data_IF_176654148837
#
_entry.id   IF_176654148837
#
_cell.length_a   1.000
_cell.length_b   1.000
_cell.length_c   1.000
_cell.angle_alpha   90.00
_cell.angle_beta   90.00
_cell.angle_gamma   90.00
#
_symmetry.space_group_name_H-M   'P 1'
#
loop_
_entity.id
_entity.type
_entity.pdbx_description
1 polymer ?
#
# COMPACT_ATOMS: atom_id res chain seq x y z
N UNK A 1 14.26 10.45 -1.33
CA UNK A 1 13.19 9.19 -1.46
C UNK A 1 12.64 9.09 -2.87
N UNK A 2 12.28 8.53 -3.15
CA UNK A 2 11.33 8.14 -4.29
C UNK A 2 9.57 7.48 -3.85
N UNK A 3 8.55 7.92 -3.79
CA UNK A 3 7.38 7.28 -3.42
C UNK A 3 6.37 6.93 -4.80
N UNK A 4 6.33 5.87 -5.28
CA UNK A 4 5.38 5.25 -6.28
C UNK A 4 3.95 4.95 -5.65
N UNK A 5 2.87 5.73 -5.74
CA UNK A 5 1.63 5.36 -5.02
C UNK A 5 0.81 5.03 -5.98
N UNK A 6 0.14 3.65 -6.09
CA UNK A 6 -1.39 3.31 -6.91
C UNK A 6 -2.18 3.24 -6.27
N UNK A 7 -3.31 3.96 -6.55
CA UNK A 7 -4.27 4.25 -5.64
C UNK A 7 -5.40 3.30 -6.62
N UNK A 8 -6.58 2.14 -6.07
CA UNK A 8 -7.05 0.63 -6.52
C UNK A 8 -8.61 1.37 -5.59
N UNK A 9 -9.82 1.77 -6.84
CA UNK A 9 -10.74 1.90 -6.53
C UNK A 9 -11.74 0.44 -6.70
N UNK A 10 -11.81 0.00 -5.79
CA UNK A 10 -12.93 -1.36 -6.00
C UNK A 10 -14.35 -1.84 -5.27
N UNK A 11 -15.50 -2.36 -6.00
CA UNK A 11 -16.28 -2.29 -5.04
C UNK A 11 -16.74 -3.16 -3.85
N UNK A 12 -16.33 -4.70 -3.65
CA UNK A 12 -16.11 -5.25 -2.39
C UNK A 12 -14.54 -6.31 -3.14
N UNK A 13 -13.58 -5.69 -2.23
CA UNK A 13 -12.57 -6.39 -2.15
C UNK A 13 -11.98 -7.67 -1.14
N UNK A 14 -12.58 -8.83 -2.26
CA UNK A 14 -12.22 -10.01 -1.96
C UNK A 14 -10.61 -10.56 -1.82
N UNK A 15 -10.52 -11.48 -1.80
CA UNK A 15 -8.91 -12.19 -1.68
C UNK A 15 -8.68 -12.29 -3.37
N UNK A 16 -9.59 -12.38 -4.22
CA UNK A 16 -8.96 -12.78 -5.84
C UNK A 16 -8.54 -11.63 -6.22
N UNK A 17 -9.58 -10.91 -5.81
CA UNK A 17 -9.30 -9.23 -6.10
C UNK A 17 -7.86 -8.38 -5.52
N UNK A 18 -7.82 -8.78 -4.31
CA UNK A 18 -6.66 -8.11 -3.37
C UNK A 18 -5.23 -8.79 -4.04
N UNK A 19 -5.03 -10.25 -4.57
CA UNK A 19 -3.87 -10.81 -5.21
C UNK A 19 -3.71 -10.69 -6.34
N UNK A 20 -4.59 -10.33 -7.32
CA UNK A 20 -4.76 -9.96 -8.72
C UNK A 20 -4.06 -8.55 -8.58
N UNK A 21 -4.32 -7.50 -8.41
CA UNK A 21 -4.23 -6.72 -8.11
C UNK A 21 -2.73 -6.26 -6.74
N UNK A 22 -2.68 -6.93 -6.12
CA UNK A 22 -1.05 -6.94 -5.47
C UNK A 22 -0.21 -7.40 -5.89
N UNK A 23 -0.43 -8.40 -6.87
CA UNK A 23 0.78 -8.91 -7.72
C UNK A 23 1.15 -8.19 -8.60
N UNK A 24 0.24 -7.27 -9.46
CA UNK A 24 0.53 -6.97 -10.64
C UNK A 24 1.03 -5.53 -10.13
N UNK A 25 0.57 -4.89 -9.46
CA UNK A 25 1.28 -3.58 -8.65
C UNK A 25 2.37 -3.27 -8.30
N UNK A 26 2.24 -4.86 -7.07
CA UNK A 26 3.75 -4.90 -6.81
C UNK A 26 5.42 -5.28 -7.94
N UNK A 27 4.91 -5.78 -8.92
CA UNK A 27 5.76 -6.02 -10.23
C UNK A 27 5.90 -4.49 -10.89
N UNK A 28 5.24 -4.06 -10.84
CA UNK A 28 4.64 -2.82 -11.84
C UNK A 28 5.82 -1.95 -10.89
N UNK A 29 5.69 -2.04 -9.24
CA UNK A 29 6.17 -0.58 -8.59
C UNK A 29 7.67 -1.12 -8.68
N UNK A 30 8.03 -2.55 -8.52
CA UNK A 30 9.59 -2.75 -8.82
C UNK A 30 10.40 -2.74 -9.90
N UNK A 31 9.61 -2.74 -11.06
CA UNK A 31 10.00 -1.97 -12.23
C UNK A 31 10.81 -0.62 -12.67
N UNK A 32 9.88 0.11 -11.58
CA UNK A 32 10.09 1.63 -11.76
C UNK A 32 11.25 1.70 -10.83
N UNK A 33 11.73 0.99 -9.91
CA UNK A 33 13.05 1.26 -8.83
C UNK A 33 14.16 1.42 -9.64
N UNK A 34 14.79 2.52 -9.41
CA UNK A 34 16.41 2.52 -10.28
C UNK A 34 17.34 2.40 -9.30
N UNK A 35 17.74 1.44 -9.05
CA UNK A 35 19.08 1.27 -7.78
C UNK A 35 19.89 2.12 -8.61
N UNK A 36 20.45 3.40 -7.41
CA UNK A 36 21.57 4.51 -7.51
C UNK A 36 22.51 4.34 -6.68
N UNK A 37 23.95 5.00 -6.95
CA UNK A 37 24.41 4.67 -5.69
C UNK A 37 24.09 6.66 -4.97
N UNK A 38 24.24 6.68 -4.07
CA UNK A 38 23.42 7.61 -3.10
C UNK A 38 22.05 7.75 -3.09
N UNK A 39 21.27 7.01 -3.88
CA UNK A 39 20.21 6.56 -3.45
C UNK A 39 19.62 6.12 -2.35
N UNK A 40 18.97 6.81 -1.42
CA UNK A 40 18.14 6.24 -0.23
C UNK A 40 17.78 5.05 -0.03
N UNK A 41 16.31 5.75 -0.77
CA UNK A 41 15.14 4.63 -0.86
C UNK A 41 13.96 4.82 -1.43
N UNK A 42 13.59 3.68 -1.94
CA UNK A 42 11.70 4.17 -2.60
C UNK A 42 10.81 3.16 -1.71
N UNK A 43 9.67 3.83 -1.75
CA UNK A 43 8.50 3.22 -1.40
C UNK A 43 7.87 2.83 -2.63
N UNK A 44 7.19 2.02 -2.36
CA UNK A 44 5.96 1.31 -3.60
C UNK A 44 5.17 1.53 -2.61
N UNK A 45 3.99 1.74 -2.61
CA UNK A 45 2.57 2.29 -1.95
C UNK A 45 1.47 1.76 -2.65
N UNK A 46 0.64 0.99 -2.22
CA UNK A 46 -1.09 0.60 -3.03
C UNK A 46 -1.58 0.69 -1.76
N UNK A 47 -2.86 1.78 -2.29
CA UNK A 47 -4.17 1.86 -1.37
C UNK A 47 -5.29 1.39 -2.26
N UNK A 48 -6.01 1.13 -1.12
CA UNK A 48 -7.10 0.36 -1.61
C UNK A 48 -8.28 1.10 -1.26
N UNK A 49 -9.03 1.50 -2.04
CA UNK A 49 -10.20 2.47 -1.76
C UNK A 49 -11.72 1.32 -2.03
N UNK A 50 -11.88 0.68 -0.96
CA UNK A 50 -12.80 -0.60 -0.87
C UNK A 50 -14.27 0.00 -0.53
N UNK A 51 -15.89 -0.42 -1.45
CA UNK A 51 -16.67 0.09 -0.49
C UNK A 51 -17.22 -1.25 0.41
N UNK A 52 -16.30 -2.28 0.73
CA UNK A 52 -16.34 -2.92 1.64
C UNK A 52 -14.62 -4.44 1.33
N UNK A 53 -14.78 -4.65 2.41
CA UNK A 53 -13.49 -5.89 2.29
C UNK A 53 -14.08 -6.95 2.99
N UNK A 54 -14.25 -7.86 2.53
CA UNK A 54 -14.21 -9.58 3.01
C UNK A 54 -13.04 -9.14 4.07
N UNK A 55 -13.93 -10.29 5.41
CA UNK A 55 -13.23 -10.74 5.93
C UNK A 55 -11.77 -11.39 6.31
N UNK A 56 -11.05 -12.01 4.98
CA UNK A 56 -9.85 -12.87 4.80
C UNK A 56 -8.94 -11.58 4.38
N UNK A 57 -9.54 -10.42 4.15
CA UNK A 57 -8.59 -9.63 2.92
C UNK A 57 -7.48 -8.85 4.30
N UNK A 58 -7.94 -8.69 5.66
CA UNK A 58 -6.85 -8.15 6.49
C UNK A 58 -5.64 -9.00 6.84
N UNK A 59 -5.92 -10.12 7.38
CA UNK A 59 -5.05 -11.11 7.28
C UNK A 59 -3.95 -11.17 5.94
N UNK A 60 -4.83 -11.39 5.00
CA UNK A 60 -3.40 -11.19 4.10
C UNK A 60 -2.45 -9.87 3.16
N UNK A 61 -3.18 -8.84 4.02
CA UNK A 61 -2.72 -7.29 4.06
C UNK A 61 -1.20 -7.40 5.22
N UNK A 62 -1.69 -7.90 6.12
CA UNK A 62 -1.12 -8.02 7.20
C UNK A 62 0.42 -8.70 7.05
N UNK A 63 0.46 -10.07 6.34
CA UNK A 63 0.90 -11.13 5.98
C UNK A 63 1.64 -10.56 4.33
N UNK A 64 1.68 -9.56 4.11
CA UNK A 64 2.10 -9.16 2.71
C UNK A 64 3.45 -8.36 2.99
N UNK A 65 4.27 -8.78 2.46
CA UNK A 65 6.32 -7.97 2.83
C UNK A 65 6.45 -8.26 1.94
N UNK A 66 7.10 -6.92 1.33
CA UNK A 66 8.18 -7.31 0.42
C UNK A 66 9.22 -5.90 0.41
N UNK A 67 10.20 -6.13 0.73
CA UNK A 67 11.69 -5.37 1.12
C UNK A 67 12.49 -5.58 0.15
N UNK A 68 13.30 -4.91 -0.80
CA UNK A 68 14.38 -5.33 -1.12
C UNK A 68 16.02 -4.18 -0.77
N UNK A 69 16.97 -4.97 -0.73
CA UNK A 69 18.16 -4.20 -0.63
C UNK A 69 18.88 -4.59 -1.94
N UNK A 70 19.41 -3.39 -2.20
CA UNK A 70 20.19 -2.95 -3.75
C UNK A 70 21.76 -2.95 -3.44
N UNK A 71 22.38 -3.93 -3.59
CA UNK A 71 23.97 -3.82 -3.50
C UNK A 71 24.08 -3.50 -1.76
N UNK A 72 23.87 -4.50 -0.91
CA UNK A 72 23.74 -4.50 0.50
C UNK A 72 23.52 -2.65 1.16
N UNK A 73 22.48 -2.92 0.73
CA UNK A 73 22.20 -1.16 1.18
C UNK A 73 22.89 -0.24 0.19
N UNK A 74 23.75 0.01 -0.66
CA UNK A 74 24.71 0.82 -0.82
C UNK A 74 23.83 1.76 -2.31
N UNK A 75 23.15 1.30 -2.43
CA UNK A 75 22.35 1.55 -4.13
C UNK A 75 20.75 2.03 -3.61
N UNK A 76 20.57 2.36 -2.39
CA UNK A 76 19.49 2.04 -1.44
C UNK A 76 18.38 1.07 -1.10
N UNK A 77 17.27 1.07 -1.18
CA UNK A 77 16.53 -0.16 -0.77
C UNK A 77 15.13 0.42 -0.83
N UNK A 78 14.32 -0.45 -1.29
CA UNK A 78 12.51 -0.38 -1.25
C UNK A 78 11.92 -1.28 -0.32
N UNK A 79 10.75 -0.54 0.06
CA UNK A 79 9.64 -0.86 0.96
C UNK A 79 8.33 -0.56 0.29
N UNK A 80 7.70 -1.74 0.40
CA UNK A 80 6.15 -2.34 -0.03
C UNK A 80 5.57 -2.21 0.74
N UNK A 81 4.30 -1.08 0.72
CA UNK A 81 3.35 -0.14 1.50
C UNK A 81 2.06 -0.38 1.00
N UNK A 82 0.97 -1.34 1.92
CA UNK A 82 -0.36 -1.35 1.80
C UNK A 82 -1.21 -1.06 2.38
N UNK A 83 -1.94 -0.06 2.02
CA UNK A 83 -3.63 0.34 3.18
C UNK A 83 -4.60 0.00 2.12
N UNK A 84 -5.83 -0.32 3.10
CA UNK A 84 -7.33 -0.44 2.58
C UNK A 84 -8.01 0.45 3.58
N UNK A 85 -8.78 0.98 3.02
CA UNK A 85 -9.90 1.35 3.43
C UNK A 85 -11.34 1.09 3.31
N UNK A 86 -11.94 0.53 4.48
CA UNK A 86 -13.63 0.01 4.09
C UNK A 86 -14.13 1.29 4.13
N UNK A 87 -15.09 1.24 2.77
CA UNK A 87 -15.99 2.62 3.20
C UNK A 87 -17.30 2.29 4.16
N UNK A 88 -17.56 1.04 4.12
CA UNK A 88 -18.47 0.70 4.96
C UNK A 88 -18.24 0.54 6.61
N UNK A 89 -17.56 -0.03 6.44
CA UNK A 89 -16.78 0.14 8.27
C UNK A 89 -16.43 1.01 8.87
N UNK A 90 -15.78 1.87 8.01
CA UNK A 90 -14.84 2.71 7.71
C UNK A 90 -13.36 2.84 8.77
N UNK A 91 -12.87 1.55 8.43
CA UNK A 91 -11.66 0.41 9.23
C UNK A 91 -10.50 0.73 8.11
N UNK A 92 -9.39 1.18 8.21
CA UNK A 92 -8.16 0.83 7.44
C UNK A 92 -7.74 -0.18 8.05
N UNK A 93 -6.73 -0.68 7.11
CA UNK A 93 -5.76 -2.07 6.80
C UNK A 93 -4.30 -2.17 6.14
N UNK A 94 -3.30 -2.27 6.99
CA UNK A 94 -2.33 -2.01 6.58
C UNK A 94 -1.19 -3.06 6.81
N UNK A 95 -0.42 -3.53 6.18
CA UNK A 95 0.81 -3.89 6.28
C UNK A 95 1.84 -3.19 7.21
N UNK A 96 2.73 -4.15 7.77
CA UNK A 96 3.61 -3.22 8.98
C UNK A 96 4.27 -1.60 8.03
N UNK A 97 4.68 -1.95 6.86
CA UNK A 97 5.36 -1.11 6.02
C UNK A 97 4.49 0.12 5.86
N UNK A 98 3.43 -0.27 5.91
CA UNK A 98 2.12 0.72 5.42
C UNK A 98 1.55 1.71 6.59
N UNK A 99 2.16 1.16 7.55
CA UNK A 99 1.19 2.00 8.86
C UNK A 99 1.21 3.71 8.97
N UNK A 100 2.58 3.89 8.26
CA UNK A 100 2.39 5.26 8.10
C UNK A 100 0.83 5.77 7.28
N UNK A 101 0.57 5.09 5.99
CA UNK A 101 -0.37 5.56 5.43
C UNK A 101 -1.70 5.76 6.22
N UNK A 102 -2.05 4.95 6.94
CA UNK A 102 -3.34 4.72 8.31
C UNK A 102 -3.60 6.20 8.24
N UNK A 103 -2.12 6.86 9.29
CA UNK A 103 -2.40 8.18 9.51
C UNK A 103 -2.82 9.13 8.40
N UNK A 104 -2.50 9.37 7.39
CA UNK A 104 -2.62 9.92 6.28
C UNK A 104 -4.11 9.83 5.80
N UNK A 105 -4.50 8.60 5.81
CA UNK A 105 -5.98 8.15 5.15
C UNK A 105 -7.07 8.57 6.29
N UNK A 106 -6.59 8.29 7.78
CA UNK A 106 -7.78 8.94 8.76
C UNK A 106 -7.87 10.49 8.67
N UNK A 107 -6.92 11.06 8.52
CA UNK A 107 -6.59 12.39 8.48
C UNK A 107 -7.70 12.94 7.15
N UNK A 108 -7.45 12.45 6.03
CA UNK A 108 -8.33 13.18 5.15
C UNK A 108 -9.58 12.57 4.97
N UNK A 109 -10.09 11.48 5.81
CA UNK A 109 -11.31 10.89 5.57
C UNK A 109 -12.40 11.75 7.07
N UNK A 110 -11.19 12.14 8.18
CA UNK A 110 -11.72 13.03 9.02
C UNK A 110 -12.38 14.67 8.85
N UNK A 111 -11.24 14.95 7.73
CA UNK A 111 -12.03 16.61 6.95
C UNK A 111 -12.70 16.67 5.92
N UNK A 112 -13.32 15.08 5.48
CA UNK A 112 -14.35 14.82 4.36
C UNK A 112 -15.74 14.81 5.20
N UNK A 113 -15.44 14.45 6.68
CA UNK A 113 -16.64 14.31 7.34
C UNK A 113 -17.02 15.51 8.26
N UNK A 114 -15.84 16.37 8.41
CA UNK A 114 -16.44 17.71 8.86
C UNK A 114 -16.89 18.68 7.89
N UNK A 115 -16.76 18.59 6.75
CA UNK A 115 -17.40 19.06 5.32
C UNK A 115 -18.47 18.79 5.11
N UNK A 116 -19.08 18.21 5.98
CA UNK A 116 -20.82 17.70 5.37
C UNK A 116 -21.45 17.91 6.67
#
# INVERSE_FOLDING_TARGET
AHEYVFFVRTGHLDEETFRTYNDALLEEGLSRVEPKKDHMYTYVSVVFLAESIAPEVPKLIKKTRCHRDYRMSLYGWMDYRIAAYDCTSKRIYTNWAGRPLKQTLLSVTKKRRKHK
#
